data_IF_642753205100
#
_entry.id   IF_642753205100
#
_cell.length_a   1.000
_cell.length_b   1.000
_cell.length_c   1.000
_cell.angle_alpha   90.00
_cell.angle_beta   90.00
_cell.angle_gamma   90.00
#
_symmetry.space_group_name_H-M   'P 1'
#
loop_
_entity.id
_entity.type
_entity.pdbx_description
1 polymer ?
#
# COMPACT_ATOMS: atom_id res chain seq x y z
N UNK A 1 26.21 -10.46 -9.95
CA UNK A 1 25.85 -10.37 -8.68
C UNK A 1 24.30 -10.88 -8.91
N UNK A 2 24.18 -12.30 -8.80
CA UNK A 2 22.61 -13.20 -8.75
C UNK A 2 21.94 -13.09 -7.21
N UNK A 3 21.09 -12.18 -7.32
CA UNK A 3 20.26 -11.65 -6.60
C UNK A 3 19.98 -13.11 -5.43
N UNK A 4 20.33 -13.77 -4.46
CA UNK A 4 19.64 -14.57 -3.61
C UNK A 4 18.37 -14.32 -3.43
N UNK A 5 17.18 -14.66 -3.91
CA UNK A 5 15.77 -14.67 -3.30
C UNK A 5 15.66 -15.39 -2.31
N UNK A 6 15.69 -14.78 -1.33
CA UNK A 6 15.21 -15.20 0.17
C UNK A 6 13.60 -14.97 0.04
N UNK A 7 12.82 -16.23 0.12
CA UNK A 7 11.55 -16.07 0.50
C UNK A 7 10.75 -15.74 2.09
N UNK A 8 10.72 -14.95 2.23
CA UNK A 8 10.10 -14.35 3.58
C UNK A 8 8.45 -14.86 3.66
N UNK A 9 8.26 -15.41 4.75
CA UNK A 9 6.76 -16.26 5.03
C UNK A 9 6.17 -14.63 5.92
N UNK A 10 5.00 -14.38 5.21
CA UNK A 10 3.87 -13.40 5.82
C UNK A 10 3.14 -14.39 6.59
N UNK A 11 2.95 -14.01 7.64
CA UNK A 11 2.51 -14.33 8.93
C UNK A 11 1.27 -14.10 9.66
N UNK A 12 1.33 -12.42 9.47
CA UNK A 12 0.31 -11.64 9.77
C UNK A 12 -0.59 -11.15 8.61
N UNK A 13 -2.17 -11.12 8.51
CA UNK A 13 -2.93 -10.70 8.00
C UNK A 13 -2.79 -9.35 7.77
N UNK A 14 -2.47 -8.14 8.71
CA UNK A 14 -2.15 -6.77 8.43
C UNK A 14 -1.20 -6.82 7.11
N UNK A 15 -0.06 -7.56 7.01
CA UNK A 15 0.94 -7.14 5.92
C UNK A 15 0.44 -8.00 4.83
N UNK A 16 -0.47 -8.72 5.03
CA UNK A 16 -0.77 -9.56 3.86
C UNK A 16 -1.88 -9.02 3.19
N UNK A 17 -2.69 -8.05 3.39
CA UNK A 17 -3.35 -6.85 3.41
C UNK A 17 -2.59 -5.74 2.69
N UNK A 18 -1.64 -5.02 3.55
CA UNK A 18 -1.03 -3.87 3.00
C UNK A 18 -0.50 -4.31 1.80
N UNK A 19 0.24 -5.23 1.36
CA UNK A 19 1.01 -6.16 0.26
C UNK A 19 -0.17 -6.36 -0.98
N UNK A 20 -1.38 -7.09 -0.49
CA UNK A 20 -2.42 -6.89 -1.85
C UNK A 20 -2.50 -5.55 -2.22
N UNK A 21 -2.97 -4.93 -1.00
CA UNK A 21 -2.74 -2.89 -1.76
C UNK A 21 -2.06 -2.97 -2.59
N UNK A 22 -0.54 -2.95 -2.12
CA UNK A 22 0.62 -2.42 -3.15
C UNK A 22 0.79 -2.69 -4.20
N UNK A 23 0.33 -4.61 -4.58
CA UNK A 23 0.01 -5.21 -5.60
C UNK A 23 -0.94 -4.42 -6.53
N UNK A 24 -1.94 -4.48 -6.12
CA UNK A 24 -3.19 -3.33 -6.82
C UNK A 24 -2.84 -2.60 -7.43
N UNK A 25 -2.31 -1.41 -6.57
CA UNK A 25 -1.82 0.15 -6.75
C UNK A 25 -0.72 0.10 -8.05
N UNK A 26 0.02 -1.22 -8.09
CA UNK A 26 1.33 -1.16 -9.02
C UNK A 26 0.20 -1.47 -10.26
N UNK A 27 -0.39 -2.65 -10.31
CA UNK A 27 -1.29 -2.74 -11.69
C UNK A 27 -2.08 -1.82 -11.88
N UNK A 28 -2.58 -0.88 -11.31
CA UNK A 28 -3.21 0.43 -11.43
C UNK A 28 -2.79 1.36 -12.34
N UNK A 29 -1.23 1.33 -11.54
CA UNK A 29 -0.61 2.32 -12.40
C UNK A 29 -0.19 1.85 -13.45
N UNK A 30 0.69 0.87 -13.84
CA UNK A 30 0.43 -0.32 -15.03
C UNK A 30 -0.33 0.24 -16.22
N UNK A 31 -1.44 0.17 -15.52
CA UNK A 31 -2.79 -0.17 -16.32
C UNK A 31 -2.56 1.49 -17.10
N UNK A 32 -2.78 2.46 -16.38
CA UNK A 32 -2.64 3.84 -16.18
C UNK A 32 -1.90 4.39 -17.25
N UNK A 33 -0.08 4.03 -17.69
CA UNK A 33 0.30 3.82 -17.99
C UNK A 33 0.19 3.42 -19.44
N UNK A 34 -0.13 2.02 -19.16
CA UNK A 34 -0.26 1.62 -20.53
C UNK A 34 -1.44 2.06 -21.27
N UNK A 35 -2.42 3.22 -20.89
CA UNK A 35 -3.94 3.67 -21.34
C UNK A 35 -3.26 5.12 -22.00
N UNK A 36 -2.24 6.09 -21.92
CA UNK A 36 -1.29 6.67 -22.18
C UNK A 36 -2.02 7.92 -20.81
N UNK A 37 -2.35 7.84 -20.09
CA UNK A 37 -3.10 8.46 -18.76
C UNK A 37 -1.37 9.84 -18.49
N UNK A 38 -2.14 10.64 -18.17
CA UNK A 38 -0.73 11.85 -17.27
C UNK A 38 -0.11 10.76 -16.51
N UNK A 39 1.15 11.28 -16.14
CA UNK A 39 2.15 10.82 -15.47
C UNK A 39 2.17 11.52 -13.72
N UNK A 40 1.29 12.47 -13.57
CA UNK A 40 0.37 12.91 -12.42
C UNK A 40 -0.47 11.65 -11.63
N UNK A 41 -1.19 11.35 -13.27
CA UNK A 41 -2.58 10.20 -12.35
C UNK A 41 -0.83 8.94 -12.37
N UNK A 42 -0.23 8.19 -13.44
CA UNK A 42 0.28 6.83 -13.17
C UNK A 42 0.81 7.22 -11.21
N UNK A 43 1.57 8.36 -11.41
CA UNK A 43 2.61 8.85 -9.83
C UNK A 43 1.36 8.74 -8.65
N UNK A 44 0.00 8.84 -8.66
CA UNK A 44 -0.91 8.73 -7.73
C UNK A 44 -0.86 7.27 -7.39
N UNK A 45 -0.73 6.39 -8.42
CA UNK A 45 -0.98 4.93 -8.10
C UNK A 45 0.39 4.38 -7.03
N UNK A 46 1.40 4.95 -7.80
CA UNK A 46 2.61 3.99 -7.33
C UNK A 46 2.84 5.05 -5.89
N UNK A 47 2.79 6.28 -5.82
CA UNK A 47 2.64 6.74 -3.86
C UNK A 47 1.70 5.71 -3.42
N UNK A 48 0.75 5.48 -3.62
CA UNK A 48 -0.50 4.55 -2.73
C UNK A 48 0.37 3.21 -2.63
N UNK A 49 0.93 2.69 -3.83
CA UNK A 49 1.67 1.73 -3.37
C UNK A 49 2.83 1.60 -2.57
N UNK A 50 3.69 2.70 -2.56
CA UNK A 50 4.89 3.17 -1.84
C UNK A 50 4.23 2.85 0.03
N UNK A 51 2.79 3.75 -0.16
CA UNK A 51 2.53 3.56 1.28
C UNK A 51 1.99 3.09 2.10
N UNK A 52 1.37 1.42 1.11
CA UNK A 52 0.84 0.49 1.38
C UNK A 52 2.01 -0.40 1.67
N UNK A 53 3.33 -0.49 1.42
CA UNK A 53 4.72 -1.05 1.48
C UNK A 53 5.09 -0.34 2.90
N UNK A 54 4.84 0.93 3.21
CA UNK A 54 5.16 1.68 4.49
C UNK A 54 4.54 0.72 5.70
N UNK A 55 3.48 0.68 5.58
CA UNK A 55 2.26 -0.14 7.00
C UNK A 55 3.28 -1.38 7.05
N UNK A 56 3.38 -1.90 6.27
CA UNK A 56 4.48 -3.53 6.32
C UNK A 56 5.57 -3.60 7.08
N UNK A 57 6.57 -2.31 7.20
CA UNK A 57 7.84 -1.85 7.99
C UNK A 57 7.37 -0.96 9.13
N UNK A 58 6.22 -0.86 9.21
CA UNK A 58 5.36 -0.02 10.57
C UNK A 58 5.72 1.88 10.17
N UNK A 59 6.32 1.84 9.39
CA UNK A 59 6.24 2.95 8.91
C UNK A 59 4.82 3.75 8.58
N UNK A 60 4.03 3.75 9.74
CA UNK A 60 2.61 4.43 9.39
C UNK A 60 2.86 5.94 9.95
N UNK A 61 2.38 6.89 8.44
CA UNK A 61 2.15 8.41 8.69
C UNK A 61 0.96 8.75 9.94
N UNK A 62 1.09 9.90 10.38
CA UNK A 62 0.49 10.29 11.43
C UNK A 62 -0.95 9.98 10.94
N UNK A 63 -1.26 10.08 9.75
CA UNK A 63 -2.84 10.24 9.33
C UNK A 63 -3.19 8.86 9.42
N UNK A 64 -3.01 7.78 9.29
CA UNK A 64 -2.74 6.30 9.32
C UNK A 64 -3.51 5.89 11.36
N UNK A 65 -3.07 6.92 11.75
CA UNK A 65 -3.45 6.78 13.60
C UNK A 65 -4.43 7.10 13.73
N UNK A 66 -4.76 8.61 12.98
CA UNK A 66 -6.03 9.29 13.01
C UNK A 66 -6.66 8.27 12.98
N UNK A 67 -6.76 7.84 11.36
CA UNK A 67 -7.96 6.98 10.67
C UNK A 67 -8.35 5.70 11.63
N UNK A 68 -6.98 5.10 12.05
CA UNK A 68 -7.38 4.15 13.39
C UNK A 68 -7.91 4.27 14.77
N UNK A 69 -7.80 5.45 14.70
CA UNK A 69 -8.30 5.91 16.59
C UNK A 69 -9.87 6.14 16.05
N UNK A 70 -10.10 7.23 14.87
CA UNK A 70 -11.65 7.33 14.38
C UNK A 70 -12.49 5.76 14.37
N UNK A 71 -11.90 4.79 13.83
CA UNK A 71 -12.28 3.75 13.01
C UNK A 71 -12.69 2.80 14.45
N UNK A 72 -12.10 2.95 15.20
CA UNK A 72 -12.40 2.27 16.90
C UNK A 72 -13.72 2.88 17.58
N UNK A 73 -14.32 4.34 17.04
CA UNK A 73 -15.14 5.00 17.60
C UNK A 73 -16.14 4.74 16.54
N UNK A 74 -16.85 3.66 17.17
CA UNK A 74 -18.10 3.14 17.26
C UNK A 74 -18.94 4.78 17.49
N UNK A 75 -19.06 5.14 16.91
CA UNK A 75 -20.20 6.22 16.60
C UNK A 75 -21.37 5.63 18.11
N UNK A 76 -21.00 5.65 18.83
CA UNK A 76 -21.88 5.03 20.40
C UNK A 76 -23.04 6.71 20.60
N UNK A 77 -23.59 6.90 19.78
CA UNK A 77 -24.39 7.57 20.10
C UNK A 77 -24.42 9.13 18.76
#
# INVERSE_FOLDING_TARGET
>A
PTSESRTAILTHPRHAAALRRAIDAVDQSLAALQQGMPLDIVSVELHTAADALRAVTGEVGAEDILDQIFSRFCIGK
#
